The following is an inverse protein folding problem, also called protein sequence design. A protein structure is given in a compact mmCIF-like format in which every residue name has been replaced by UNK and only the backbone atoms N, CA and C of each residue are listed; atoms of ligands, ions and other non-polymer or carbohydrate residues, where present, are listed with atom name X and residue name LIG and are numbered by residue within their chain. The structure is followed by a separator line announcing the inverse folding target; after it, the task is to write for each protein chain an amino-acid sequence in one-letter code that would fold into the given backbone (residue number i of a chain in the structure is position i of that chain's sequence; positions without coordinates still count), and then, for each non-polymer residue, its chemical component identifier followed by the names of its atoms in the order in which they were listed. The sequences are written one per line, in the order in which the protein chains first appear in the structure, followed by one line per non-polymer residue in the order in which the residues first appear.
data_IF_224614362726
#
_entry.id   IF_224614362726
#
_cell.length_a   1.000
_cell.length_b   1.000
_cell.length_c   1.000
_cell.angle_alpha   90.00
_cell.angle_beta   90.00
_cell.angle_gamma   90.00
#
_symmetry.space_group_name_H-M   'P 1'
#
loop_
_entity.id
_entity.type
_entity.pdbx_description
1 polymer ?
#
# COMPACT_ATOMS: atom_id res chain seq x y z
N UNK A 1 -29.00 -17.83 1.90
CA UNK A 1 -27.55 -17.38 0.98
C UNK A 1 -27.16 -18.34 0.33
N UNK A 2 -27.23 -18.15 -1.05
CA UNK A 2 -26.44 -18.65 -2.38
C UNK A 2 -25.17 -19.39 -2.20
N UNK A 3 -25.71 -20.82 -2.32
CA UNK A 3 -24.04 -21.21 -1.37
C UNK A 3 -22.94 -21.96 -2.85
N UNK A 4 -23.23 -21.43 -4.51
CA UNK A 4 -22.68 -21.04 -5.30
C UNK A 4 -21.59 -20.48 -5.08
N UNK A 5 -20.04 -21.69 -5.68
CA UNK A 5 -19.19 -20.62 -5.93
C UNK A 5 -19.04 -19.52 -6.62
N UNK A 6 -18.60 -18.17 -6.11
CA UNK A 6 -18.43 -16.79 -6.78
C UNK A 6 -17.64 -17.12 -7.86
N UNK A 7 -17.67 -16.57 -8.87
CA UNK A 7 -16.36 -16.86 -9.57
C UNK A 7 -15.31 -15.19 -9.64
N UNK A 8 -14.51 -15.09 -10.10
CA UNK A 8 -13.68 -14.14 -9.91
C UNK A 8 -14.41 -12.74 -10.56
N UNK A 9 -14.93 -13.21 -11.68
CA UNK A 9 -15.87 -12.08 -12.45
C UNK A 9 -17.39 -11.67 -11.89
N UNK A 10 -17.61 -12.46 -10.81
CA UNK A 10 -19.09 -11.82 -9.99
C UNK A 10 -19.32 -10.38 -9.39
N UNK A 11 -17.54 -10.57 -8.99
CA UNK A 11 -17.74 -9.06 -8.29
C UNK A 11 -18.24 -8.86 -7.35
N UNK A 12 -18.84 -9.61 -6.24
CA UNK A 12 -20.35 -10.19 -6.04
C UNK A 12 -20.34 -9.20 -4.61
N UNK A 13 -19.54 -8.16 -3.67
CA UNK A 13 -19.69 -7.50 -3.05
C UNK A 13 -19.84 -6.02 -3.00
N UNK A 14 -19.25 -5.62 -4.32
CA UNK A 14 -19.20 -4.37 -5.00
C UNK A 14 -20.43 -4.39 -5.39
N UNK A 15 -20.51 -2.41 -5.74
CA UNK A 15 -21.57 -1.87 -6.47
C UNK A 15 -21.52 -2.27 -7.80
N UNK A 16 -22.72 -1.85 -8.34
CA UNK A 16 -22.71 -1.82 -9.93
C UNK A 16 -21.68 -1.27 -10.93
N UNK A 17 -21.49 -0.14 -10.63
CA UNK A 17 -20.33 0.92 -11.30
C UNK A 17 -19.36 -0.13 -10.94
N UNK A 18 -18.72 0.17 -10.01
CA UNK A 18 -17.26 -0.06 -9.55
C UNK A 18 -17.20 -2.25 -10.42
N UNK A 19 -18.26 -3.10 -10.20
CA UNK A 19 -18.32 -3.99 -10.84
C UNK A 19 -17.99 -4.24 -12.11
N UNK A 20 -18.73 -3.15 -12.78
CA UNK A 20 -18.58 -3.13 -14.35
C UNK A 20 -17.21 -2.73 -15.04
N UNK A 21 -16.83 -1.75 -14.28
CA UNK A 21 -15.87 -1.25 -14.19
C UNK A 21 -14.45 -2.38 -14.17
N UNK A 22 -14.53 -3.33 -12.96
CA UNK A 22 -13.87 -4.26 -12.67
C UNK A 22 -13.93 -5.04 -13.57
N UNK A 23 -15.16 -5.75 -14.19
CA UNK A 23 -14.76 -6.44 -15.67
C UNK A 23 -14.82 -6.05 -16.86
N UNK A 24 -15.06 -4.86 -16.84
CA UNK A 24 -14.50 -4.16 -18.28
C UNK A 24 -12.74 -4.06 -18.50
N UNK A 25 -12.30 -4.13 -17.74
CA UNK A 25 -10.96 -4.03 -17.40
C UNK A 25 -9.98 -5.14 -17.74
N UNK A 26 -10.82 -6.29 -16.95
CA UNK A 26 -10.35 -7.74 -17.25
C UNK A 26 -10.95 -7.92 -18.48
N UNK A 27 -11.97 -8.25 -18.67
CA UNK A 27 -12.32 -8.34 -20.35
C UNK A 27 -11.57 -7.86 -21.43
N UNK A 28 -11.20 -6.14 -21.12
CA UNK A 28 -10.26 -5.53 -22.19
C UNK A 28 -9.08 -5.88 -22.38
N UNK A 29 -8.09 -6.54 -21.07
CA UNK A 29 -6.84 -6.59 -20.88
C UNK A 29 -6.91 -7.98 -21.35
N UNK A 30 -7.77 -9.13 -20.84
CA UNK A 30 -7.68 -10.40 -21.62
C UNK A 30 -8.13 -10.14 -23.13
N UNK A 31 -8.62 -9.80 -23.47
CA UNK A 31 -9.19 -9.78 -25.17
C UNK A 31 -7.69 -9.43 -25.59
N UNK A 32 -6.79 -8.27 -25.58
CA UNK A 32 -6.22 -7.47 -26.03
C UNK A 32 -4.75 -8.32 -25.89
N UNK A 33 -5.13 -9.12 -25.01
CA UNK A 33 -3.66 -9.83 -24.84
C UNK A 33 -3.78 -11.48 -24.56
N UNK A 34 -5.15 -11.90 -25.36
CA UNK A 34 -5.37 -13.11 -25.71
C UNK A 34 -4.30 -14.09 -26.18
N UNK A 35 -3.66 -13.93 -27.31
CA UNK A 35 -2.32 -14.43 -27.67
C UNK A 35 -1.04 -14.43 -26.63
N UNK A 36 -1.15 -13.47 -25.78
CA UNK A 36 0.26 -13.92 -25.07
C UNK A 36 0.05 -14.72 -23.05
N UNK A 37 -1.48 -14.85 -22.98
CA UNK A 37 -1.82 -15.37 -21.84
C UNK A 37 -2.39 -16.84 -21.97
N UNK A 38 -1.82 -17.60 -21.31
CA UNK A 38 -1.95 -18.99 -21.01
C UNK A 38 -3.60 -19.12 -19.84
N UNK A 39 -4.20 -19.71 -20.33
CA UNK A 39 -4.97 -20.34 -19.34
C UNK A 39 -4.65 -20.45 -18.02
N UNK A 40 -5.63 -19.65 -17.11
CA UNK A 40 -5.77 -20.01 -15.84
C UNK A 40 -5.23 -21.36 -14.82
N UNK A 41 -4.03 -20.95 -14.18
CA UNK A 41 -3.13 -22.39 -13.61
C UNK A 41 -3.53 -22.22 -12.31
N UNK A 42 -4.60 -21.47 -11.24
CA UNK A 42 -4.74 -21.67 -10.32
C UNK A 42 -5.89 -22.78 -9.27
N UNK A 43 -5.20 -23.86 -9.06
CA UNK A 43 -6.31 -24.03 -8.18
C UNK A 43 -7.65 -23.77 -8.06
N UNK A 44 -9.06 -24.45 -7.95
CA UNK A 44 -10.40 -23.98 -7.63
C UNK A 44 -10.63 -23.38 -6.16
N UNK A 45 -9.99 -23.96 -5.30
CA UNK A 45 -9.62 -23.55 -3.99
C UNK A 45 -8.89 -21.92 -3.58
N UNK A 46 -8.60 -21.99 -4.56
CA UNK A 46 -7.66 -20.14 -4.49
C UNK A 46 -8.25 -19.14 -5.50
N UNK A 47 -9.21 -20.03 -6.35
CA UNK A 47 -9.58 -19.29 -6.90
C UNK A 47 -11.55 -18.39 -6.44
N UNK A 48 -11.76 -19.53 -5.13
CA UNK A 48 -12.52 -18.70 -4.54
C UNK A 48 -12.12 -19.34 -2.74
N UNK A 49 -11.46 -18.52 -1.60
CA UNK A 49 -11.82 -18.74 -0.66
C UNK A 49 -12.46 -17.66 0.52
N UNK A 50 -12.61 -18.60 1.39
CA UNK A 50 -13.51 -17.71 2.48
C UNK A 50 -12.35 -18.08 4.18
N UNK A 51 -12.69 -17.27 5.43
CA UNK A 51 -12.12 -17.75 6.29
C UNK A 51 -13.20 -18.68 7.05
N UNK A 52 -12.51 -19.14 7.96
CA UNK A 52 -13.33 -20.70 8.69
C UNK A 52 -14.83 -19.99 9.42
N UNK A 53 -15.07 -18.85 9.49
CA UNK A 53 -16.42 -17.95 10.38
C UNK A 53 -17.12 -17.28 9.09
N UNK A 54 -16.38 -17.39 7.97
CA UNK A 54 -16.80 -16.93 6.53
C UNK A 54 -17.68 -15.87 6.49
N UNK A 55 -16.28 -14.33 7.53
CA UNK A 55 -17.02 -13.10 7.78
C UNK A 55 -15.85 -12.83 6.49
N UNK A 56 -15.01 -13.16 5.76
CA UNK A 56 -13.86 -12.75 4.75
C UNK A 56 -14.00 -13.81 3.43
N UNK A 57 -13.80 -13.04 2.62
CA UNK A 57 -13.93 -13.72 1.54
C UNK A 57 -13.08 -12.97 0.30
N UNK A 58 -12.85 -14.23 -0.20
CA UNK A 58 -11.66 -13.13 -1.85
C UNK A 58 -11.74 -14.61 -2.47
N UNK A 59 -11.28 -13.90 -3.55
CA UNK A 59 -10.66 -14.49 -4.96
C UNK A 59 -9.61 -14.30 -5.78
N UNK A 60 -9.06 -15.01 -6.37
CA UNK A 60 -7.75 -14.72 -7.03
C UNK A 60 -7.61 -15.23 -8.32
N UNK A 61 -7.44 -14.48 -9.30
CA UNK A 61 -7.14 -14.81 -11.12
C UNK A 61 -6.08 -14.11 -11.10
N UNK A 62 -4.61 -15.72 -11.48
CA UNK A 62 -3.96 -15.44 -12.44
C UNK A 62 -3.63 -16.50 -13.67
N UNK A 63 -3.54 -15.22 -14.65
CA UNK A 63 -2.66 -15.81 -16.20
C UNK A 63 -1.79 -15.38 -16.20
N UNK A 64 -0.47 -16.23 -16.54
CA UNK A 64 0.67 -16.31 -16.68
C UNK A 64 1.26 -16.06 -18.56
N UNK A 65 1.75 -15.28 -18.96
CA UNK A 65 2.64 -15.28 -20.04
C UNK A 65 2.97 -16.25 -21.07
N UNK A 66 3.12 -16.27 -22.18
CA UNK A 66 4.04 -17.28 -23.04
C UNK A 66 5.22 -16.73 -22.83
N UNK A 67 6.11 -17.97 -22.50
CA UNK A 67 7.37 -17.94 -21.93
C UNK A 67 8.57 -17.70 -22.46
N UNK A 68 7.92 -17.67 -24.51
CA UNK A 68 9.03 -17.55 -25.60
C UNK A 68 8.64 -16.68 -26.62
N UNK A 69 7.14 -15.80 -26.09
CA UNK A 69 6.72 -15.19 -27.34
C UNK A 69 6.12 -13.38 -26.47
N UNK A 70 5.71 -13.66 -25.36
CA UNK A 70 5.04 -12.60 -24.59
C UNK A 70 6.00 -11.67 -23.82
N UNK A 71 5.70 -10.72 -23.72
CA UNK A 71 6.31 -9.58 -22.62
C UNK A 71 5.30 -9.55 -21.41
N UNK A 72 4.53 -10.43 -21.52
CA UNK A 72 3.61 -10.33 -20.09
C UNK A 72 4.36 -11.18 -19.42
N UNK A 73 4.65 -11.18 -18.12
CA UNK A 73 4.64 -12.69 -17.07
C UNK A 73 3.44 -12.68 -16.39
N UNK A 74 2.80 -12.29 -16.27
CA UNK A 74 1.62 -12.46 -15.61
C UNK A 74 0.56 -11.09 -15.30
N UNK A 75 -0.69 -11.31 -15.65
CA UNK A 75 -2.01 -11.06 -15.04
C UNK A 75 -2.61 -11.59 -13.74
N UNK A 76 -2.83 -10.57 -12.91
CA UNK A 76 -3.57 -10.70 -11.18
C UNK A 76 -4.37 -9.95 -11.29
N UNK A 77 -5.39 -10.87 -10.66
CA UNK A 77 -6.88 -9.92 -10.45
C UNK A 77 -7.45 -10.66 -9.06
N UNK A 78 -7.35 -9.79 -8.19
CA UNK A 78 -8.24 -10.07 -6.87
C UNK A 78 -9.25 -9.43 -6.60
N UNK A 79 -10.37 -10.03 -5.70
CA UNK A 79 -11.36 -9.21 -4.95
C UNK A 79 -11.29 -9.47 -3.52
N UNK A 80 -11.02 -8.58 -2.76
CA UNK A 80 -11.89 -9.18 -1.38
C UNK A 80 -12.58 -8.78 -0.53
N UNK A 81 -13.41 -8.68 0.21
CA UNK A 81 -14.55 -8.77 1.44
C UNK A 81 -14.51 -9.42 2.58
N UNK A 82 -14.32 -8.19 3.40
CA UNK A 82 -13.88 -8.17 5.17
C UNK A 82 -15.04 -7.80 5.95
N UNK A 83 -15.84 -8.72 6.65
CA UNK A 83 -16.85 -7.72 7.79
C UNK A 83 -15.76 -7.46 8.65
N UNK A 84 -16.04 -6.01 9.19
CA UNK A 84 -15.42 -5.55 10.16
C UNK A 84 -16.05 -5.89 11.54
N UNK A 85 -15.41 -6.02 12.78
CA UNK A 85 -15.92 -6.06 13.69
C UNK A 85 -16.90 -5.33 14.42
N UNK A 86 -16.51 -3.49 13.74
CA UNK A 86 -16.98 -2.64 14.65
C UNK A 86 -18.26 -2.60 13.81
N UNK A 87 -18.44 -3.44 12.72
CA UNK A 87 -20.06 -2.72 11.82
C UNK A 87 -18.99 -2.30 10.92
N UNK A 88 -20.09 -2.72 9.16
CA UNK A 88 -19.31 -2.17 8.43
C UNK A 88 -18.66 -3.59 7.35
N UNK A 89 -17.91 -3.15 6.36
CA UNK A 89 -17.25 -3.83 5.38
C UNK A 89 -15.84 -3.20 4.87
N UNK A 90 -15.31 -4.18 4.78
CA UNK A 90 -13.28 -3.92 4.12
C UNK A 90 -13.66 -4.75 2.42
N UNK A 91 -13.83 -3.90 1.32
CA UNK A 91 -13.81 -4.29 0.05
C UNK A 91 -12.88 -4.06 -0.88
N UNK A 92 -11.86 -5.04 -1.10
CA UNK A 92 -11.05 -4.47 -1.96
C UNK A 92 -11.04 -5.17 -3.40
N UNK A 93 -10.58 -4.50 -4.37
CA UNK A 93 -10.85 -5.04 -5.86
C UNK A 93 -9.58 -4.11 -6.39
N UNK A 94 -8.38 -5.26 -7.16
CA UNK A 94 -7.66 -5.27 -8.07
C UNK A 94 -7.05 -5.69 -9.12
N UNK A 95 -6.61 -5.01 -10.13
CA UNK A 95 -6.36 -5.63 -11.18
C UNK A 95 -4.39 -5.28 -11.36
N UNK A 96 -3.78 -6.22 -11.65
CA UNK A 96 -2.47 -6.20 -12.03
C UNK A 96 -1.79 -6.72 -13.13
N UNK A 97 -0.77 -6.08 -13.96
CA UNK A 97 -0.63 -6.70 -14.91
C UNK A 97 1.23 -6.45 -14.62
N UNK A 98 2.23 -7.16 -14.43
CA UNK A 98 3.55 -7.63 -14.82
C UNK A 98 4.14 -8.17 -16.16
N UNK A 99 5.00 -7.46 -16.62
CA UNK A 99 6.12 -7.59 -17.61
C UNK A 99 7.10 -8.08 -17.08
N UNK A 100 7.38 -8.87 -17.77
CA UNK A 100 8.91 -9.66 -18.07
C UNK A 100 9.83 -8.91 -18.47
N UNK A 101 11.68 -9.55 -18.14
CA UNK A 101 12.73 -8.60 -18.49
C UNK A 101 13.06 -8.70 -20.37
N UNK A 102 11.90 -8.89 -20.98
CA UNK A 102 12.14 -8.79 -22.63
C UNK A 102 12.14 -7.48 -22.59
N UNK A 103 11.27 -6.36 -21.86
CA UNK A 103 10.48 -5.22 -22.24
C UNK A 103 11.38 -4.50 -20.94
N UNK A 104 11.56 -2.96 -20.70
CA UNK A 104 11.63 -2.35 -19.96
C UNK A 104 10.74 -1.67 -19.44
N UNK A 105 8.80 -1.49 -20.26
CA UNK A 105 8.00 -1.07 -20.17
C UNK A 105 7.92 -0.66 -18.81
N UNK A 106 6.90 0.14 -17.78
CA UNK A 106 6.02 -0.27 -16.87
C UNK A 106 4.86 -0.95 -16.71
N UNK A 107 4.81 -1.80 -15.56
CA UNK A 107 3.94 -2.80 -15.23
C UNK A 107 2.44 -1.65 -15.10
N UNK A 108 1.47 -2.52 -14.44
CA UNK A 108 0.30 -1.71 -14.71
C UNK A 108 -0.44 -2.04 -13.20
N UNK A 109 -1.29 -1.21 -12.23
CA UNK A 109 -1.64 -1.50 -11.32
C UNK A 109 -2.92 -0.43 -11.24
N UNK A 110 -4.30 -1.36 -10.48
CA UNK A 110 -5.63 -0.53 -10.08
C UNK A 110 -5.62 -1.10 -8.90
N UNK A 111 -5.81 -0.61 -7.78
CA UNK A 111 -6.56 -0.69 -6.65
C UNK A 111 -7.98 -0.16 -5.87
N UNK A 112 -8.87 -0.70 -6.02
CA UNK A 112 -9.91 -0.03 -5.38
C UNK A 112 -10.07 -0.43 -3.75
N UNK A 113 -10.17 0.37 -2.54
CA UNK A 113 -10.16 -0.15 -1.67
C UNK A 113 -11.19 0.93 -0.59
N UNK A 114 -12.15 0.48 0.10
CA UNK A 114 -13.62 0.70 0.42
C UNK A 114 -13.81 0.19 1.42
N UNK A 115 -13.91 1.15 2.44
CA UNK A 115 -14.33 0.42 4.07
C UNK A 115 -15.32 0.81 4.51
N UNK A 116 -16.21 2.12 4.16
CA UNK A 116 -17.29 2.58 3.88
C UNK A 116 -17.93 2.99 2.59
N UNK A 117 -19.26 3.22 2.60
CA UNK A 117 -19.89 3.23 1.39
C UNK A 117 -19.86 5.07 1.27
N UNK A 118 -19.07 5.93 1.95
CA UNK A 118 -18.88 7.04 1.53
C UNK A 118 -17.45 7.40 1.32
N UNK A 119 -16.39 6.86 1.54
CA UNK A 119 -14.73 6.24 1.48
C UNK A 119 -14.44 5.20 0.64
N UNK A 120 -13.87 5.74 -0.39
CA UNK A 120 -13.02 5.26 -1.17
C UNK A 120 -11.60 5.83 -1.44
N UNK A 121 -10.48 4.54 -1.66
CA UNK A 121 -9.31 4.39 -1.73
C UNK A 121 -9.25 4.08 -3.49
N UNK A 122 -8.80 5.21 -4.17
CA UNK A 122 -8.06 4.75 -5.92
C UNK A 122 -6.52 4.77 -5.76
N UNK A 123 -6.00 3.62 -6.02
CA UNK A 123 -4.52 3.47 -6.35
C UNK A 123 -4.50 3.32 -7.97
N UNK A 124 -4.01 4.36 -8.70
CA UNK A 124 -3.82 3.68 -10.24
C UNK A 124 -2.37 4.64 -10.59
N UNK A 125 -1.51 3.39 -11.01
CA UNK A 125 -0.28 3.37 -11.59
C UNK A 125 0.09 2.38 -12.71
N UNK A 126 1.11 3.28 -13.28
CA UNK A 126 2.36 2.48 -14.17
C UNK A 126 3.51 2.83 -13.68
N UNK A 127 3.35 1.50 -12.95
CA UNK A 127 4.55 1.18 -11.92
C UNK A 127 6.15 1.52 -12.86
N UNK A 128 6.97 2.45 -12.36
CA UNK A 128 8.07 2.26 -13.29
C UNK A 128 9.44 1.09 -12.79
N UNK A 129 9.86 0.56 -13.94
CA UNK A 129 11.01 -0.65 -13.81
C UNK A 129 12.21 -0.33 -13.88
N UNK A 130 12.18 1.11 -14.78
CA UNK A 130 13.44 1.87 -14.38
C UNK A 130 13.22 2.84 -13.11
N UNK A 131 14.92 3.65 -12.96
CA UNK A 131 14.81 4.90 -12.11
C UNK A 131 14.13 6.33 -12.77
N UNK A 132 13.23 6.53 -12.84
CA UNK A 132 13.04 7.76 -13.84
C UNK A 132 13.97 9.05 -13.37
N UNK A 133 14.48 9.00 -12.52
CA UNK A 133 15.37 9.92 -11.85
C UNK A 133 16.73 10.16 -12.53
N UNK A 134 17.46 8.89 -12.70
CA UNK A 134 18.55 7.89 -13.48
C UNK A 134 18.36 7.69 -14.75
N UNK A 135 16.95 7.53 -15.39
CA UNK A 135 16.65 7.44 -16.64
C UNK A 135 15.63 8.33 -17.45
N UNK A 136 16.27 9.49 -17.77
CA UNK A 136 14.95 10.44 -18.09
C UNK A 136 14.50 10.57 -19.86
N UNK A 137 14.92 9.90 -20.38
CA UNK A 137 14.48 9.08 -21.57
C UNK A 137 13.63 7.91 -21.49
N UNK A 138 13.44 7.52 -19.77
CA UNK A 138 12.28 6.02 -19.55
C UNK A 138 11.27 7.54 -19.07
N UNK A 139 11.29 8.32 -18.34
CA UNK A 139 10.63 9.03 -17.93
C UNK A 139 9.89 10.18 -18.89
N UNK A 140 10.56 10.17 -20.22
CA UNK A 140 9.86 11.33 -21.38
C UNK A 140 8.97 10.00 -21.86
N UNK A 141 9.82 9.03 -22.21
CA UNK A 141 8.80 7.91 -22.50
C UNK A 141 7.38 7.57 -22.64
N UNK A 142 7.84 6.94 -21.50
CA UNK A 142 6.66 6.80 -20.40
C UNK A 142 5.48 7.34 -19.76
N UNK A 143 6.03 8.50 -19.39
CA UNK A 143 5.19 9.57 -18.18
C UNK A 143 4.99 10.88 -18.72
N UNK A 144 6.00 11.53 -19.66
CA UNK A 144 5.74 13.03 -20.01
C UNK A 144 5.50 12.64 -20.94
N UNK A 145 5.59 12.32 -22.31
CA UNK A 145 5.20 12.05 -23.34
C UNK A 145 3.55 11.45 -23.69
N UNK A 146 2.99 11.09 -22.60
CA UNK A 146 1.77 10.58 -22.49
C UNK A 146 0.82 11.73 -21.80
N UNK A 147 -0.58 11.21 -21.65
CA UNK A 147 -1.68 11.80 -21.14
C UNK A 147 -1.98 11.27 -19.76
N UNK A 148 -0.71 10.19 -19.19
CA UNK A 148 -1.39 9.85 -17.73
C UNK A 148 -0.85 11.06 -16.55
N UNK A 149 -0.49 12.48 -16.87
CA UNK A 149 -0.73 13.13 -15.73
C UNK A 149 -1.86 14.61 -15.60
N UNK A 150 -2.31 14.14 -17.57
CA UNK A 150 -3.44 14.86 -17.82
C UNK A 150 -4.73 14.40 -16.64
N UNK A 151 -4.68 12.96 -16.90
CA UNK A 151 -5.41 12.16 -16.41
C UNK A 151 -5.24 12.05 -14.72
N UNK A 152 -4.28 12.42 -14.02
CA UNK A 152 -4.40 12.18 -12.55
C UNK A 152 -5.64 13.42 -12.16
N UNK A 153 -4.81 14.97 -12.97
CA UNK A 153 -5.26 16.31 -12.76
C UNK A 153 -6.82 16.49 -13.04
N UNK A 154 -7.40 15.49 -13.85
CA UNK A 154 -8.77 15.49 -14.12
C UNK A 154 -9.43 14.94 -12.77
N UNK A 155 -8.60 13.89 -12.16
CA UNK A 155 -9.37 13.49 -10.95
C UNK A 155 -9.51 14.81 -9.84
N UNK A 156 -7.91 15.02 -9.34
CA UNK A 156 -7.75 16.21 -8.76
C UNK A 156 -8.63 17.37 -8.28
N UNK A 157 -9.42 17.45 -9.49
CA UNK A 157 -10.05 18.84 -9.39
C UNK A 157 -11.53 18.20 -9.13
N UNK A 158 -11.81 17.10 -8.40
CA UNK A 158 -12.91 17.14 -7.86
C UNK A 158 -12.94 17.66 -6.27
N UNK A 159 -14.44 18.14 -5.93
CA UNK A 159 -14.41 18.31 -4.72
C UNK A 159 -13.74 17.26 -3.76
N UNK A 160 -14.73 16.43 -3.93
CA UNK A 160 -14.73 14.87 -2.88
C UNK A 160 -13.00 14.18 -3.06
N UNK A 161 -12.14 14.86 -3.70
CA UNK A 161 -11.11 14.24 -3.53
C UNK A 161 -9.81 14.91 -3.21
N UNK A 162 -9.04 14.08 -2.26
CA UNK A 162 -7.80 14.35 -1.66
C UNK A 162 -6.74 13.32 -1.88
N UNK A 163 -5.74 13.63 -1.53
CA UNK A 163 -4.61 13.13 -1.86
C UNK A 163 -4.37 11.81 -0.97
N UNK A 164 -4.34 10.35 -1.42
CA UNK A 164 -3.75 9.56 -0.25
C UNK A 164 -2.59 9.00 -0.47
N UNK A 165 -1.91 9.06 0.88
CA UNK A 165 -0.28 8.75 1.38
C UNK A 165 -0.55 7.35 1.83
N UNK A 166 -0.23 6.44 1.54
CA UNK A 166 -0.13 4.53 1.56
C UNK A 166 0.99 4.96 3.41
N UNK A 167 0.62 4.46 3.94
CA UNK A 167 1.64 4.16 5.45
C UNK A 167 2.84 3.63 5.36
N UNK A 168 3.24 2.72 4.21
CA UNK A 168 4.30 2.30 3.57
C UNK A 168 5.02 2.84 2.63
N UNK A 169 6.17 3.66 2.93
CA UNK A 169 6.82 4.23 2.69
C UNK A 169 8.07 3.49 1.17
N UNK A 170 8.04 1.98 1.47
CA UNK A 170 8.36 1.61 0.23
C UNK A 170 7.44 1.65 -0.68
N UNK A 171 5.60 1.61 -0.49
CA UNK A 171 5.06 1.80 -1.91
C UNK A 171 4.61 3.50 -1.91
N UNK A 172 5.22 4.60 -1.70
CA UNK A 172 5.65 5.60 -2.01
C UNK A 172 7.19 5.52 -2.90
N UNK A 173 8.13 5.13 -2.39
CA UNK A 173 9.17 4.75 -3.36
C UNK A 173 9.13 4.05 -4.94
N UNK A 174 7.71 3.49 -4.82
CA UNK A 174 7.85 2.34 -6.27
C UNK A 174 6.96 2.93 -7.30
N UNK A 175 5.65 4.12 -6.40
CA UNK A 175 5.10 4.84 -7.67
C UNK A 175 5.67 5.34 -8.96
N UNK A 176 4.78 5.92 -9.34
CA UNK A 176 5.21 6.17 -10.44
C UNK A 176 5.07 8.13 -10.57
N UNK A 177 6.00 8.98 -11.30
CA UNK A 177 5.40 10.38 -11.10
C UNK A 177 3.93 11.05 -10.88
N UNK A 178 3.17 10.10 -12.22
CA UNK A 178 1.85 10.37 -12.45
C UNK A 178 1.08 9.45 -11.47
N UNK A 179 1.53 8.47 -10.75
CA UNK A 179 0.87 7.83 -10.23
C UNK A 179 -0.95 8.74 -9.73
N UNK A 180 -1.64 7.94 -9.57
CA UNK A 180 -3.00 8.22 -9.36
C UNK A 180 -3.27 7.61 -7.44
N UNK A 181 -3.00 8.28 -6.76
CA UNK A 181 -2.95 7.79 -5.18
C UNK A 181 -3.96 8.77 -4.65
N UNK A 182 -5.39 8.44 -4.56
CA UNK A 182 -6.27 9.48 -4.07
C UNK A 182 -7.38 8.68 -3.31
N UNK A 183 -8.21 9.84 -2.07
CA UNK A 183 -9.10 9.30 -1.25
C UNK A 183 -10.20 10.12 -1.22
N UNK A 184 -11.48 9.62 -1.89
CA UNK A 184 -12.29 10.27 -2.30
C UNK A 184 -13.42 9.69 -1.40
N UNK A 185 -13.88 10.81 -0.40
CA UNK A 185 -14.63 11.12 0.64
C UNK A 185 -16.34 12.11 0.25
N UNK A 186 -17.39 11.35 0.24
CA UNK A 186 -18.89 11.96 -0.01
C UNK A 186 -19.51 12.42 1.03
N UNK A 187 -18.82 12.23 2.75
CA UNK A 187 -19.52 12.81 3.10
C UNK A 187 -19.89 14.42 3.41
N UNK A 188 -20.72 14.83 3.42
CA UNK A 188 -21.00 16.21 3.91
C UNK A 188 -20.90 16.87 2.71
N UNK A 189 -20.78 16.76 1.64
CA UNK A 189 -21.21 17.28 0.73
C UNK A 189 -22.04 17.91 -0.20
N UNK A 190 -22.61 19.03 -0.47
CA UNK A 190 -23.64 19.65 -0.97
C UNK A 190 -24.20 18.64 -2.52
N UNK A 191 -24.90 17.84 -2.52
CA UNK A 191 -25.29 17.01 -3.52
C UNK A 191 -25.40 15.78 -2.43
N UNK A 192 -26.21 15.44 -1.37
CA UNK A 192 -25.83 14.43 -0.40
C UNK A 192 -26.76 13.13 -1.03
N UNK A 193 -27.30 12.79 -1.81
CA UNK A 193 -28.05 11.79 -2.57
C UNK A 193 -27.35 10.41 -2.55
N UNK A 194 -27.93 9.35 -2.20
CA UNK A 194 -27.53 7.85 -1.92
C UNK A 194 -26.93 7.69 -3.75
N UNK A 195 -25.78 7.47 -3.95
CA UNK A 195 -25.38 7.78 -5.05
C UNK A 195 -24.05 8.17 -5.63
N UNK A 196 -23.84 9.18 -4.79
CA UNK A 196 -22.39 10.33 -5.44
C UNK A 196 -21.34 9.58 -5.42
N UNK A 197 -20.77 8.53 -4.75
CA UNK A 197 -19.45 7.88 -4.89
C UNK A 197 -20.11 6.79 -5.91
N UNK A 198 -20.81 6.51 -6.43
CA UNK A 198 -21.80 5.66 -7.47
C UNK A 198 -21.52 6.52 -8.92
N UNK A 199 -21.76 7.30 -9.29
CA UNK A 199 -21.86 8.45 -9.61
C UNK A 199 -20.07 9.02 -10.32
N UNK A 200 -19.23 9.59 -8.96
CA UNK A 200 -17.98 9.26 -9.08
C UNK A 200 -17.12 8.28 -9.62
N UNK A 201 -17.60 7.11 -9.80
CA UNK A 201 -17.08 5.84 -9.97
C UNK A 201 -16.94 5.67 -11.63
N UNK A 202 -18.41 5.79 -11.60
CA UNK A 202 -19.23 5.43 -13.21
C UNK A 202 -18.51 6.99 -14.13
N UNK A 203 -18.44 8.26 -13.80
CA UNK A 203 -18.46 9.14 -14.92
C UNK A 203 -17.12 9.62 -14.49
N UNK A 204 -16.15 9.57 -13.74
CA UNK A 204 -14.93 10.35 -13.47
C UNK A 204 -13.84 8.87 -13.23
N UNK A 205 -14.08 8.15 -12.40
CA UNK A 205 -13.00 6.85 -12.35
C UNK A 205 -12.51 6.15 -13.67
N UNK A 206 -14.25 5.52 -14.03
CA UNK A 206 -14.31 4.58 -15.21
C UNK A 206 -13.46 5.36 -16.74
N UNK A 207 -13.78 6.50 -17.07
CA UNK A 207 -12.93 6.74 -18.17
C UNK A 207 -11.66 7.09 -17.81
N UNK A 208 -11.04 7.48 -16.72
CA UNK A 208 -9.79 7.78 -16.58
C UNK A 208 -8.95 6.81 -15.95
N UNK A 209 -9.78 5.29 -15.58
CA UNK A 209 -8.74 4.00 -15.69
C UNK A 209 -8.55 3.53 -16.81
N UNK A 210 -9.95 3.16 -17.74
CA UNK A 210 -9.96 2.89 -18.60
C UNK A 210 -8.75 3.39 -20.28
N UNK A 211 -8.68 5.15 -19.67
CA UNK A 211 -7.68 5.66 -20.54
C UNK A 211 -6.17 4.92 -20.32
N UNK A 212 -6.20 4.76 -18.78
CA UNK A 212 -4.89 4.30 -18.29
C UNK A 212 -4.39 2.68 -19.16
N UNK A 213 -5.15 2.24 -18.61
CA UNK A 213 -5.30 1.39 -19.60
C UNK A 213 -4.77 0.71 -20.53
N UNK A 214 -5.65 1.71 -21.65
CA UNK A 214 -5.31 1.91 -22.80
C UNK A 214 -3.89 2.52 -23.42
N UNK A 215 -3.85 3.53 -22.66
CA UNK A 215 -2.14 3.85 -23.04
C UNK A 215 -1.02 2.49 -22.21
N UNK A 216 -1.36 1.87 -21.73
CA UNK A 216 -0.77 0.81 -20.98
C UNK A 216 -0.45 -0.72 -21.92
N UNK A 217 -1.79 -0.72 -22.39
CA UNK A 217 -2.04 -1.75 -23.90
C UNK A 217 -1.00 -1.01 -24.47
N UNK A 218 -1.70 0.08 -25.36
CA UNK A 218 -0.92 0.32 -26.13
C UNK A 218 1.00 0.78 -26.41
N UNK A 219 1.67 1.27 -25.56
CA UNK A 219 2.29 1.41 -25.55
C UNK A 219 3.53 0.70 -24.37
N UNK A 220 3.12 0.14 -23.96
CA UNK A 220 3.85 -0.58 -22.70
C UNK A 220 3.54 -2.31 -23.35
N UNK A 221 2.57 -3.09 -23.16
CA UNK A 221 2.08 -4.64 -23.07
C UNK A 221 2.08 -5.22 -24.75
N UNK A 222 1.66 -4.21 -25.43
CA UNK A 222 2.14 -4.40 -26.82
C UNK A 222 3.19 -3.46 -27.78
N UNK A 223 3.65 -2.95 -27.09
CA UNK A 223 4.91 -2.32 -27.74
C UNK A 223 5.97 -3.09 -27.94
N UNK A 224 6.55 -2.87 -29.07
CA UNK A 224 7.60 -3.48 -29.38
C UNK A 224 9.01 -2.64 -29.06
N UNK A 225 9.73 -3.21 -28.23
CA UNK A 225 11.18 -2.46 -27.40
C UNK A 225 11.98 -3.85 -27.76
N UNK A 226 13.45 -3.77 -27.80
CA UNK A 226 14.25 -4.34 -27.60
C UNK A 226 15.39 -3.78 -26.07
N UNK A 227 15.21 -4.88 -25.41
CA UNK A 227 16.13 -4.40 -24.27
C UNK A 227 17.28 -5.50 -24.41
N UNK A 228 18.62 -4.68 -23.84
CA UNK A 228 19.94 -5.13 -23.60
C UNK A 228 20.08 -6.34 -22.71
N UNK A 229 20.99 -7.18 -23.22
CA UNK A 229 21.24 -8.11 -22.08
C UNK A 229 21.69 -7.36 -20.35
N UNK A 230 22.14 -6.47 -20.75
CA UNK A 230 22.69 -5.45 -19.15
C UNK A 230 21.37 -4.94 -18.76
N UNK A 231 20.79 -4.22 -19.42
CA UNK A 231 19.40 -3.76 -19.13
C UNK A 231 18.67 -4.75 -18.67
N UNK A 232 18.07 -6.07 -18.95
CA UNK A 232 17.67 -7.07 -18.67
C UNK A 232 18.35 -7.69 -17.31
N UNK A 233 18.91 -7.43 -17.14
CA UNK A 233 19.89 -8.37 -15.81
C UNK A 233 19.47 -7.28 -14.59
N UNK A 234 19.68 -5.99 -15.07
CA UNK A 234 19.12 -4.83 -13.82
C UNK A 234 17.46 -5.10 -13.71
N UNK A 235 16.78 -5.11 -15.08
CA UNK A 235 15.16 -5.32 -14.69
C UNK A 235 15.12 -6.37 -13.78
N UNK A 236 15.79 -7.72 -14.33
CA UNK A 236 15.28 -9.18 -13.63
C UNK A 236 15.72 -8.80 -11.89
N UNK A 237 16.55 -8.07 -11.77
CA UNK A 237 17.11 -7.60 -10.20
C UNK A 237 16.01 -6.95 -9.18
N UNK A 238 15.69 -5.90 -10.23
CA UNK A 238 14.89 -4.94 -9.43
C UNK A 238 13.32 -5.31 -9.30
N UNK A 239 12.73 -5.84 -10.30
CA UNK A 239 11.34 -6.75 -10.59
C UNK A 239 11.33 -8.01 -9.67
N UNK A 240 12.38 -8.46 -9.01
CA UNK A 240 12.56 -9.97 -8.17
C UNK A 240 12.05 -8.63 -7.19
N UNK A 241 13.27 -8.14 -6.49
CA UNK A 241 13.02 -6.93 -5.29
C UNK A 241 11.64 -6.44 -5.08
N UNK A 242 11.02 -5.60 -6.09
CA UNK A 242 9.66 -5.36 -5.82
C UNK A 242 8.83 -6.03 -5.68
N UNK A 243 8.68 -7.17 -6.65
CA UNK A 243 7.88 -8.42 -6.54
C UNK A 243 7.51 -8.72 -4.91
N UNK A 244 8.97 -9.51 -4.21
CA UNK A 244 9.45 -10.23 -3.18
C UNK A 244 8.66 -8.87 -2.62
N UNK A 245 8.61 -8.19 -2.40
CA UNK A 245 8.32 -6.63 -1.30
C UNK A 245 6.69 -6.69 -1.28
N UNK A 246 6.09 -6.53 -2.23
CA UNK A 246 4.77 -5.95 -2.54
C UNK A 246 3.75 -7.14 -1.89
N UNK A 247 4.67 -8.57 -2.31
CA UNK A 247 3.65 -9.84 -1.79
C UNK A 247 4.03 -9.85 0.08
N UNK A 248 4.71 -9.80 0.34
CA UNK A 248 5.29 -9.49 1.54
C UNK A 248 4.63 -8.51 2.60
N UNK A 249 4.56 -7.38 2.38
CA UNK A 249 3.68 -5.99 2.53
C UNK A 249 2.32 -6.44 2.68
N UNK A 250 1.27 -6.75 1.36
CA UNK A 250 -0.15 -6.55 0.99
C UNK A 250 -0.72 -7.86 1.48
N UNK A 251 0.42 -8.94 1.53
CA UNK A 251 -0.75 -10.26 1.71
C UNK A 251 0.37 -10.81 3.11
N UNK A 252 1.78 -10.89 3.04
CA UNK A 252 2.66 -11.64 4.25
C UNK A 252 1.89 -11.00 5.76
N UNK A 253 1.77 -9.94 5.81
CA UNK A 253 1.41 -8.99 7.12
C UNK A 253 -0.44 -9.88 7.41
N UNK A 254 -1.27 -9.30 6.18
CA UNK A 254 -2.80 -9.04 6.50
C UNK A 254 -3.15 -10.35 6.55
N UNK A 255 -3.33 -11.19 5.26
CA UNK A 255 -4.28 -12.42 5.25
C UNK A 255 -3.97 -13.18 6.20
N UNK A 256 -3.05 -13.99 7.09
CA UNK A 256 -2.77 -14.63 7.89
C UNK A 256 -3.91 -14.01 9.22
N UNK A 257 -3.89 -13.16 9.23
CA UNK A 257 -4.74 -12.32 10.11
C UNK A 257 -6.35 -12.89 9.96
N UNK A 258 -6.34 -12.14 8.28
CA UNK A 258 -7.91 -12.28 7.71
C UNK A 258 -8.38 -13.70 7.36
N UNK A 259 -7.84 -14.64 6.95
CA UNK A 259 -8.28 -15.77 6.34
C UNK A 259 -7.62 -17.02 7.03
N UNK A 260 -6.29 -16.84 8.16
CA UNK A 260 -5.65 -17.70 8.65
C UNK A 260 -4.86 -18.12 7.82
N UNK A 261 -3.94 -18.57 8.89
CA UNK A 261 -2.32 -18.94 8.12
C UNK A 261 -2.27 -19.74 7.31
N UNK A 262 -3.48 -21.02 6.77
CA UNK A 262 -3.50 -22.06 6.04
C UNK A 262 -3.64 -21.47 4.53
N UNK A 263 -4.37 -20.67 4.82
CA UNK A 263 -4.92 -20.05 3.74
C UNK A 263 -3.94 -18.73 2.88
N UNK A 264 -3.84 -18.36 3.97
CA UNK A 264 -2.37 -16.95 3.36
C UNK A 264 -0.91 -17.51 2.70
N UNK A 265 -0.73 -18.93 3.56
CA UNK A 265 0.05 -20.07 2.75
C UNK A 265 0.07 -20.53 1.38
N UNK A 266 -1.27 -21.08 0.89
CA UNK A 266 -1.47 -21.15 -0.31
C UNK A 266 -1.36 -20.55 -1.18
N UNK A 267 -2.16 -19.24 -0.81
CA UNK A 267 -2.03 -17.88 -1.27
C UNK A 267 -0.47 -17.61 -2.11
N UNK A 268 0.53 -17.50 -0.95
CA UNK A 268 1.94 -17.00 -1.16
C UNK A 268 2.49 -18.35 -2.14
N UNK A 269 2.48 -19.42 -1.43
CA UNK A 269 2.79 -20.33 -2.65
C UNK A 269 2.07 -20.05 -4.07
N UNK A 270 1.14 -19.82 -4.60
CA UNK A 270 0.39 -19.83 -5.53
C UNK A 270 1.34 -18.53 -7.00
N UNK A 271 1.58 -17.63 -5.55
CA UNK A 271 2.21 -16.38 -6.17
C UNK A 271 3.43 -16.58 -6.50
N UNK A 272 4.20 -17.86 -5.91
CA UNK A 272 5.79 -17.70 -5.78
C UNK A 272 5.94 -18.72 -7.07
N UNK A 273 4.72 -19.50 -7.31
CA UNK A 273 4.36 -20.94 -8.30
C UNK A 273 4.51 -20.11 -9.94
N UNK A 274 3.37 -18.91 -9.70
CA UNK A 274 3.01 -18.32 -11.10
C UNK A 274 4.89 -17.63 -11.96
N UNK A 275 5.64 -17.18 -10.68
CA UNK A 275 6.79 -16.49 -10.69
C UNK A 275 8.13 -17.65 -10.96
N UNK A 276 8.44 -18.68 -11.50
CA UNK A 276 9.08 -19.55 -11.73
C UNK A 276 10.18 -19.11 -12.32
N UNK A 277 11.07 -18.39 -11.20
CA UNK A 277 12.56 -18.28 -10.74
C UNK A 277 13.24 -17.85 -9.96
N UNK A 278 13.78 -18.59 -8.81
CA UNK A 278 14.81 -18.49 -7.66
C UNK A 278 14.37 -18.30 -5.90
N UNK A 279 14.46 -19.79 -5.12
CA UNK A 279 14.33 -20.19 -3.89
C UNK A 279 14.74 -19.01 -2.78
N UNK A 280 14.79 -19.63 -1.88
CA UNK A 280 13.38 -19.33 -0.76
C UNK A 280 13.73 -18.99 0.95
N UNK A 281 12.26 -18.99 1.47
CA UNK A 281 11.83 -18.55 2.86
C UNK A 281 13.37 -18.01 3.52
N UNK A 282 11.96 -17.01 4.14
CA UNK A 282 12.33 -16.76 5.42
C UNK A 282 11.26 -16.67 6.50
N UNK A 283 11.75 -17.18 7.56
CA UNK A 283 10.73 -17.02 8.57
C UNK A 283 10.17 -16.03 9.39
N UNK A 284 8.47 -15.38 9.43
CA UNK A 284 8.39 -14.60 10.19
C UNK A 284 8.73 -14.21 11.66
N UNK A 285 9.50 -13.43 11.77
CA UNK A 285 9.94 -12.68 12.66
C UNK A 285 9.19 -11.63 13.50
N UNK A 286 8.48 -10.84 14.97
CA UNK A 286 8.59 -10.11 15.51
C UNK A 286 8.75 -8.59 14.77
N UNK A 287 7.50 -8.09 15.21
CA UNK A 287 7.37 -6.24 14.54
C UNK A 287 8.12 -5.12 14.86
N UNK A 288 9.40 -5.91 15.62
CA UNK A 288 10.45 -4.74 15.64
C UNK A 288 12.10 -5.45 14.95
N UNK A 289 11.93 -6.70 14.94
CA UNK A 289 12.69 -7.31 13.60
C UNK A 289 12.21 -6.61 11.96
N UNK A 290 11.15 -6.69 11.71
CA UNK A 290 10.31 -6.18 10.66
C UNK A 290 10.66 -4.37 10.26
N UNK A 291 10.45 -3.91 11.43
CA UNK A 291 10.97 -2.28 11.19
C UNK A 291 12.24 -1.98 11.14
N UNK A 292 13.13 -2.59 11.86
CA UNK A 292 15.02 -3.00 11.30
C UNK A 292 15.32 -2.98 10.13
N UNK A 293 14.32 -4.29 9.46
CA UNK A 293 14.58 -4.43 8.34
C UNK A 293 14.12 -3.83 6.92
N UNK A 294 12.88 -3.21 7.05
CA UNK A 294 12.22 -2.23 6.71
C UNK A 294 13.56 -1.05 6.06
N UNK A 295 13.78 -0.24 7.60
CA UNK A 295 14.84 0.45 7.72
C UNK A 295 16.09 0.26 7.12
N UNK A 296 16.40 -0.96 6.86
CA UNK A 296 17.71 -1.64 6.04
C UNK A 296 17.53 -1.77 4.63
N UNK A 297 16.33 -1.96 4.11
CA UNK A 297 15.74 -2.00 2.68
C UNK A 297 15.61 -0.71 2.33
N UNK A 298 15.28 -0.11 3.23
CA UNK A 298 15.36 1.52 2.57
C UNK A 298 16.55 2.05 2.52
N UNK A 299 17.59 1.87 3.31
CA UNK A 299 19.16 2.22 3.68
C UNK A 299 19.34 1.94 1.78
N UNK A 300 19.34 0.07 1.59
CA UNK A 300 19.72 -0.48 0.43
C UNK A 300 18.81 0.43 -1.31
N UNK A 301 18.08 0.84 -0.92
CA UNK A 301 17.63 2.02 -1.98
C UNK A 301 18.12 2.76 -1.87
N UNK A 302 18.56 3.59 -1.15
CA UNK A 302 19.45 5.03 -1.29
C UNK A 302 20.40 4.46 -1.30
N UNK A 303 21.13 3.75 -1.05
CA UNK A 303 22.90 3.46 -1.40
C UNK A 303 22.56 2.42 -2.52
N UNK A 304 22.74 3.43 -3.90
CA UNK A 304 22.47 2.89 -5.30
C UNK A 304 23.63 2.53 -5.96
N UNK A 305 24.66 2.78 -5.15
CA UNK A 305 26.02 1.87 -6.05
C UNK A 305 26.60 0.82 -4.79
N UNK A 306 26.11 0.57 -3.49
CA UNK A 306 25.86 -1.08 -2.90
C UNK A 306 27.46 0.09 -1.36
N UNK A 307 27.79 0.93 -1.57
CA UNK A 307 28.97 1.01 -1.12
C UNK A 307 28.75 0.87 0.45
N UNK A 308 27.31 0.74 0.95
CA UNK A 308 27.27 0.57 2.39
C UNK A 308 27.09 2.02 3.00
N UNK A 309 26.86 2.98 2.54
CA UNK A 309 26.76 3.95 3.07
C UNK A 309 26.01 5.57 1.91
N UNK A 310 25.56 6.24 2.48
CA UNK A 310 24.03 7.07 1.33
C UNK A 310 25.32 9.05 1.54
N UNK A 311 25.25 8.98 0.50
CA UNK A 311 25.91 10.22 0.10
C UNK A 311 25.44 11.44 -0.26
N UNK A 312 26.45 12.23 -0.18
CA UNK A 312 24.60 13.69 -0.24
C UNK A 312 24.32 13.72 -1.91
N UNK A 313 24.67 12.80 -2.69
CA UNK A 313 24.02 12.67 -3.80
C UNK A 313 22.99 11.73 -3.73
N UNK A 314 23.18 10.79 -3.38
CA UNK A 314 22.04 9.75 -2.56
C UNK A 314 21.05 10.04 -2.22
N UNK A 315 21.48 10.90 -1.01
CA UNK A 315 20.54 11.40 -0.16
C UNK A 315 19.47 13.04 -0.85
N UNK A 316 20.15 13.44 -1.84
CA UNK A 316 19.63 14.04 -2.16
C UNK A 316 18.30 13.42 -3.68
N UNK A 317 18.83 12.48 -4.35
CA UNK A 317 18.38 11.75 -4.94
C UNK A 317 16.17 11.30 -4.40
N UNK A 318 17.16 10.38 -3.36
CA UNK A 318 15.80 10.62 -2.07
C UNK A 318 14.74 11.11 -2.08
N UNK A 319 15.38 12.03 -1.41
CA UNK A 319 14.72 13.41 -1.05
C UNK A 319 13.57 13.59 -2.23
N UNK A 320 14.26 14.02 -3.38
CA UNK A 320 13.35 14.11 -4.62
C UNK A 320 12.40 13.46 -4.62
N UNK A 321 12.95 11.76 -5.05
CA UNK A 321 12.10 10.59 -5.20
C UNK A 321 10.90 10.75 -4.19
N UNK A 322 10.92 11.41 -2.96
CA UNK A 322 9.80 11.36 -2.02
C UNK A 322 9.24 12.66 -2.04
N UNK A 323 9.24 13.74 -2.80
CA UNK A 323 8.73 14.79 -3.37
C UNK A 323 9.26 16.03 -2.95
N UNK A 324 10.25 16.03 -2.24
CA UNK A 324 11.33 17.35 -1.46
C UNK A 324 12.06 17.89 -2.40
N UNK A 325 12.14 18.76 -2.84
CA UNK A 325 13.17 19.70 -3.36
C UNK A 325 13.89 20.01 -2.31
N UNK A 326 14.74 19.90 -2.32
CA UNK A 326 16.29 20.78 -0.69
C UNK A 326 17.37 21.06 -1.92
N UNK A 327 18.12 21.68 -1.01
CA UNK A 327 19.06 22.75 -1.55
C UNK A 327 20.38 21.66 -1.22
N UNK A 328 21.68 22.23 -1.81
CA UNK A 328 23.32 21.19 -1.33
C UNK A 328 23.69 21.82 -0.12
N UNK A 329 23.10 22.81 0.36
CA UNK A 329 23.16 23.05 1.64
C UNK A 329 22.44 22.54 2.80
N UNK A 330 21.16 22.12 2.71
CA UNK A 330 20.30 21.71 3.17
C UNK A 330 20.47 20.61 3.51
N UNK A 331 20.90 19.40 1.79
CA UNK A 331 21.52 18.41 2.47
C UNK A 331 22.86 17.90 3.03
N UNK A 332 23.35 18.72 2.95
CA UNK A 332 24.79 18.63 3.61
C UNK A 332 24.51 18.68 5.30
N UNK A 333 23.83 19.56 5.42
CA UNK A 333 23.09 19.99 7.20
C UNK A 333 22.42 18.84 7.66
N UNK A 334 21.38 17.99 6.41
CA UNK A 334 21.09 16.64 7.26
C UNK A 334 22.07 15.62 7.30
N UNK A 335 23.01 15.32 6.66
CA UNK A 335 24.12 14.60 6.97
C UNK A 335 25.09 14.59 7.90
N UNK A 336 25.16 16.05 8.29
CA UNK A 336 25.91 16.61 9.39
C UNK A 336 25.43 16.51 10.59
N UNK A 337 23.77 16.46 10.72
CA UNK A 337 22.92 16.42 11.90
C UNK A 337 23.11 15.40 12.50
N UNK A 338 23.31 14.03 11.48
CA UNK A 338 22.76 12.58 11.56
C UNK A 338 24.66 11.50 11.53
N UNK A 339 25.38 12.29 11.16
CA UNK A 339 26.78 11.74 10.88
C UNK A 339 27.60 11.94 12.14
N UNK A 340 27.66 11.13 12.45
CA UNK A 340 28.18 11.19 14.09
C UNK A 340 29.83 10.44 13.96
N UNK A 341 30.12 10.30 13.42
CA UNK A 341 31.36 9.13 12.48
C UNK A 341 32.51 10.13 11.84
N UNK A 342 31.79 11.35 11.59
CA UNK A 342 31.93 12.44 10.37
C UNK A 342 32.77 11.86 9.05
N UNK A 343 32.31 10.56 8.95
CA UNK A 343 32.74 10.10 7.35
C UNK A 343 32.11 11.12 5.91
N UNK A 344 31.22 12.15 6.23
CA UNK A 344 30.13 13.06 5.40
C UNK A 344 29.51 12.08 4.64
N UNK A 345 28.90 10.91 5.01
CA UNK A 345 28.08 9.97 4.15
C UNK A 345 27.08 9.26 5.59
N UNK A 346 26.27 9.25 5.24
CA UNK A 346 25.17 8.36 6.31
C UNK A 346 25.48 6.81 5.91
N UNK A 347 26.03 6.58 7.48
CA UNK A 347 25.98 4.30 7.36
C UNK A 347 24.33 4.14 8.37
N UNK A 348 24.44 2.71 7.87
CA UNK A 348 23.27 1.65 8.29
C UNK A 348 22.61 2.43 9.78
N UNK A 349 23.38 2.92 10.73
CA UNK A 349 23.07 2.71 11.87
C UNK A 349 22.65 4.23 12.29
N UNK A 350 23.80 5.29 12.01
CA UNK A 350 23.14 6.00 11.84
C UNK A 350 21.46 6.63 10.66
N UNK A 351 21.51 5.94 9.69
CA UNK A 351 19.82 6.10 8.91
C UNK A 351 18.89 5.70 9.62
N UNK A 352 19.64 4.20 10.60
CA UNK A 352 18.33 4.08 11.43
C UNK A 352 17.91 4.96 12.44
N UNK A 353 19.17 5.66 13.16
CA UNK A 353 18.86 6.65 14.17
C UNK A 353 17.90 7.88 13.57
N UNK A 354 18.42 8.56 12.09
CA UNK A 354 17.99 9.47 11.69
C UNK A 354 16.36 9.33 11.50
N UNK A 355 15.80 7.84 10.60
CA UNK A 355 14.10 7.58 10.29
C UNK A 355 13.52 7.25 11.87
N UNK A 356 14.33 6.30 12.82
CA UNK A 356 13.57 6.34 14.30
C UNK A 356 12.99 7.63 15.11
N UNK A 357 14.07 8.79 15.10
CA UNK A 357 14.16 9.70 15.30
C UNK A 357 12.94 10.80 14.67
N UNK A 358 12.71 10.99 13.77
CA UNK A 358 12.04 11.81 12.67
C UNK A 358 10.77 11.24 11.98
N UNK A 359 10.75 10.15 11.88
CA UNK A 359 9.47 8.98 12.00
C UNK A 359 8.74 8.89 13.20
N UNK A 360 9.81 8.21 14.18
CA UNK A 360 8.52 7.80 14.86
C UNK A 360 7.61 8.02 15.91
N UNK A 361 8.54 9.71 16.33
CA UNK A 361 7.68 10.88 16.68
C UNK A 361 6.32 10.94 15.61
N UNK A 362 6.07 11.54 14.66
CA UNK A 362 5.18 12.06 13.71
C UNK A 362 4.24 10.88 14.00
N UNK A 363 4.31 9.18 13.47
CA UNK A 363 3.60 7.83 13.44
C UNK A 363 3.13 8.18 14.29
N UNK A 364 3.86 7.90 15.64
CA UNK A 364 3.22 7.61 16.85
C UNK A 364 2.97 8.61 17.75
N UNK A 365 2.40 10.06 17.42
CA UNK A 365 1.79 10.88 17.49
C UNK A 365 0.66 10.85 17.25
N UNK A 366 0.69 10.68 15.92
CA UNK A 366 -0.85 10.15 15.33
C UNK A 366 -1.64 8.97 15.68
N UNK A 367 -1.11 7.77 15.82
CA UNK A 367 -1.13 6.29 16.12
C UNK A 367 -1.63 6.64 17.64
N UNK A 368 -1.22 7.68 18.69
CA UNK A 368 -1.43 8.02 19.87
C UNK A 368 -2.91 8.83 20.29
N UNK A 369 -2.98 9.10 19.44
CA UNK A 369 -3.51 10.37 19.16
C UNK A 369 -4.86 9.99 18.21
N UNK A 370 -4.87 8.99 17.47
CA UNK A 370 -5.96 8.20 17.36
C UNK A 370 -6.76 7.23 18.39
N UNK A 371 -5.58 6.73 19.11
CA UNK A 371 -6.38 5.81 20.13
C UNK A 371 -6.65 6.63 21.47
N UNK A 372 -6.31 8.14 21.78
CA UNK A 372 -6.60 8.71 22.91
C UNK A 372 -8.06 9.21 22.41
N UNK A 373 -8.66 9.60 21.31
CA UNK A 373 -9.87 9.92 20.27
C UNK A 373 -10.92 8.66 20.85
N UNK A 374 -10.19 7.27 20.67
CA UNK A 374 -10.97 5.97 20.67
C UNK A 374 -11.23 6.09 22.15
N UNK A 375 -10.63 6.52 22.90
CA UNK A 375 -10.62 6.20 24.59
C UNK A 375 -11.43 7.49 24.87
N UNK A 376 -11.51 8.65 24.39
CA UNK A 376 -12.44 9.92 24.65
C UNK A 376 -13.55 9.77 24.11
N UNK A 377 -14.57 8.96 24.45
CA UNK A 377 -15.95 8.71 23.87
C UNK A 377 -16.91 9.97 24.04
N UNK A 378 -16.58 11.00 25.02
CA UNK A 378 -17.41 12.40 24.86
C UNK A 378 -16.74 13.57 24.30
N UNK A 379 -15.26 13.07 23.80
CA UNK A 379 -14.44 14.17 23.01
C UNK A 379 -14.52 15.65 24.17
N UNK A 380 -14.35 15.49 25.23
CA UNK A 380 -14.06 16.55 25.70
C UNK A 380 -12.91 16.99 25.81
N UNK A 381 -11.48 15.94 24.82
CA UNK A 381 -10.20 16.24 25.31
C UNK A 381 -9.74 15.93 26.42
N UNK A 382 -9.80 14.99 26.88
CA UNK A 382 -9.61 14.40 28.06
C UNK A 382 -9.86 12.80 28.38
N UNK A 383 -9.74 12.33 28.93
CA UNK A 383 -9.99 10.57 29.32
C UNK A 383 -10.43 10.44 31.04
N UNK A 384 -11.46 10.03 31.31
CA UNK A 384 -11.70 10.11 32.51
C UNK A 384 -12.45 8.86 32.84
N UNK A 385 -12.61 8.30 34.23
CA UNK A 385 -13.08 7.11 35.05
C UNK A 385 -14.22 6.09 33.65
N UNK A 386 -15.06 7.26 33.38
CA UNK A 386 -16.25 6.49 32.63
C UNK A 386 -15.63 6.05 31.66
N UNK A 387 -14.88 6.91 30.99
CA UNK A 387 -14.51 6.53 29.34
C UNK A 387 -13.96 5.12 29.44
N UNK A 388 -12.58 4.98 30.04
CA UNK A 388 -11.78 3.78 30.37
C UNK A 388 -13.05 2.80 30.97
N UNK A 389 -14.03 3.05 31.52
CA UNK A 389 -14.78 1.81 31.72
C UNK A 389 -15.88 1.56 31.00
N UNK A 390 -15.94 2.37 29.71
CA UNK A 390 -16.79 1.77 28.71
C UNK A 390 -16.34 1.74 27.62
N UNK A 391 -14.67 1.63 27.58
CA UNK A 391 -13.85 1.22 26.55
C UNK A 391 -13.25 -0.18 27.03
N UNK A 392 -13.46 -0.61 28.20
CA UNK A 392 -13.05 -1.80 29.19
C UNK A 392 -14.46 -2.92 28.50
N UNK A 393 -15.41 -2.87 28.60
CA UNK A 393 -16.31 -2.95 28.23
C UNK A 393 -16.50 -3.66 27.03
N UNK A 394 -16.38 -2.63 25.74
CA UNK A 394 -16.57 -2.68 24.58
C UNK A 394 -15.27 -3.50 24.36
N UNK A 395 -14.18 -3.78 25.00
CA UNK A 395 -12.97 -4.80 24.59
C UNK A 395 -13.17 -6.05 24.95
N UNK A 396 -14.29 -5.96 25.83
CA UNK A 396 -14.11 -7.16 27.04
C UNK A 396 -13.54 -7.51 27.87
N UNK A 397 -12.77 -6.89 28.62
CA UNK A 397 -12.02 -6.86 29.32
C UNK A 397 -12.87 -6.51 30.99
N UNK A 398 -11.98 -7.16 32.05
CA UNK A 398 -12.77 -6.72 33.49
C UNK A 398 -12.09 -6.24 34.10
N UNK A 399 -12.15 -4.78 34.23
CA UNK A 399 -11.17 -3.74 34.94
C UNK A 399 -11.74 -3.27 36.07
N UNK A 400 -11.68 -3.42 37.18
CA UNK A 400 -12.19 -3.35 38.37
C UNK A 400 -12.43 -1.19 38.54
N UNK A 401 -12.78 -0.73 39.17
CA UNK A 401 -13.04 0.48 39.24
C UNK A 401 -11.37 1.09 40.16
N UNK A 402 -10.84 -0.14 41.00
CA UNK A 402 -9.90 0.24 41.76
C UNK A 402 -8.90 0.17 40.68
N UNK A 403 -8.67 -0.45 39.49
CA UNK A 403 -7.70 -0.95 38.86
C UNK A 403 -7.72 0.84 37.65
N UNK A 404 -9.01 1.41 36.98
CA UNK A 404 -9.23 2.00 36.11
C UNK A 404 -8.42 3.25 37.34
N UNK A 405 -8.84 3.65 38.62
CA UNK A 405 -8.72 4.85 39.16
C UNK A 405 -7.37 4.67 39.61
N UNK A 406 -5.97 3.59 40.05
CA UNK A 406 -5.23 3.17 39.54
C UNK A 406 -4.24 4.04 38.42
N UNK A 407 -4.67 3.76 37.50
CA UNK A 407 -4.35 3.90 36.29
C UNK A 407 -4.06 5.60 35.37
N UNK A 408 -5.35 6.31 36.14
CA UNK A 408 -5.79 7.48 36.15
C UNK A 408 -4.36 8.53 36.78
N UNK A 409 -4.67 7.85 38.65
CA UNK A 409 -3.64 8.29 39.49
C UNK A 409 -2.04 8.16 39.16
N UNK A 410 -1.93 7.42 38.09
CA UNK A 410 -0.21 7.25 37.88
C UNK A 410 -0.49 8.33 36.27
N UNK A 411 -1.25 8.77 35.57
CA UNK A 411 -1.00 9.56 34.53
C UNK A 411 -1.09 10.80 34.86
N UNK A 412 -2.50 11.36 35.70
CA UNK A 412 -2.78 12.49 35.91
C UNK A 412 -2.04 13.07 36.94
N UNK A 413 -0.54 14.44 36.26
CA UNK A 413 0.03 15.05 37.03
C UNK A 413 -0.63 16.45 37.49
N UNK A 414 -1.74 16.71 37.03
CA UNK A 414 -2.16 18.31 37.39
C UNK A 414 -2.98 17.95 38.36
N UNK A 415 -3.76 16.59 39.14
CA UNK A 415 -4.53 16.34 39.53
C UNK A 415 -6.06 16.45 39.56
N UNK A 416 -6.28 16.86 38.00
CA UNK A 416 -7.13 17.23 37.76
C UNK A 416 -8.77 16.04 37.68
N UNK A 417 -8.04 14.95 38.12
CA UNK A 417 -8.86 13.38 37.81
C UNK A 417 -8.80 13.06 37.00
N UNK A 418 -8.68 13.71 35.42
CA UNK A 418 -8.64 12.91 34.39
C UNK A 418 -7.53 13.25 33.90
N UNK A 419 -7.37 12.61 32.28
CA UNK A 419 -5.68 12.41 31.74
C UNK A 419 -5.82 13.15 30.80
N UNK A 420 -5.27 14.14 30.33
CA UNK A 420 -5.06 14.97 29.23
C UNK A 420 -4.25 14.46 28.07
N UNK A 421 -4.17 15.07 27.07
CA UNK A 421 -3.51 14.58 25.65
C UNK A 421 -2.32 14.48 26.14
N UNK A 422 -1.18 15.55 26.96
CA UNK A 422 -0.04 15.39 27.08
C UNK A 422 0.78 14.42 28.26
N UNK A 423 -0.78 14.04 28.99
CA UNK A 423 0.01 13.28 30.20
C UNK A 423 -0.50 11.46 29.56
N UNK A 424 -1.50 11.51 28.32
CA UNK A 424 -1.55 9.90 27.85
C UNK A 424 -0.49 9.59 27.10
N UNK A 425 0.32 10.90 25.93
CA UNK A 425 1.45 11.04 25.85
C UNK A 425 2.61 10.35 26.47
N UNK A 426 2.37 10.85 27.50
CA UNK A 426 4.19 11.39 28.27
C UNK A 426 3.65 9.71 28.77
N UNK A 427 2.63 8.81 29.20
CA UNK A 427 2.51 7.53 29.52
C UNK A 427 2.84 6.77 28.85
N UNK A 428 2.05 6.70 27.78
CA UNK A 428 2.02 5.32 26.60
C UNK A 428 3.55 5.81 26.14
N UNK A 429 4.68 6.98 25.90
CA UNK A 429 5.67 6.12 25.31
C UNK A 429 6.92 6.33 26.53
N UNK A 430 6.33 5.77 27.78
CA UNK A 430 7.05 5.20 28.70
C UNK A 430 6.88 3.86 28.50
N UNK A 431 5.75 3.21 28.20
CA UNK A 431 5.25 1.93 28.20
C UNK A 431 5.92 1.15 26.97
N UNK A 432 5.59 2.09 25.88
CA UNK A 432 6.33 1.32 24.71
C UNK A 432 7.99 1.53 24.48
N UNK A 433 8.65 2.15 24.99
CA UNK A 433 9.77 2.41 25.13
C UNK A 433 10.24 1.68 26.65
N UNK A 434 10.12 0.47 27.02
CA UNK A 434 10.84 0.13 28.38
C UNK A 434 12.20 -0.28 28.21
N UNK A 435 12.71 0.81 29.24
CA UNK A 435 14.10 0.18 30.01
C UNK A 435 13.90 -0.12 30.91
#
# INVERSE_FOLDING_TARGET
MDNSPKKFMDFPFVTPPRRNLMIDLVSTMEHRLQSQLKPCTLPSDLQHYYNPSKTSHGSLYIRSGHTSSSQVDFMLGSWLHCELPTGGALDITSLSAYLNASTDAPNFLIELIQNSPTSLVLILDLPPRKDPVLYPEYLQTFYENTRLESLRQALEKLPEVQPYYSSALYIRCLTSPTSIMIRINTEGTEGDGPGRMEEIIKDHIDPVVKEALGIWLDQCACGNRNVDEAEKAYLEKRDGLVRNKTIEIDIGSSFPRLFGPDVANRILEAYGRASQKGKPKGRQQGLSQQKRQEIKEAFELFDTDGSGTIDAKELNVAMRALGFEMTEEEIKQMIADVDRDGSGAIDFDEFVHMMTAKIGERDTNEELMKAFQIIDQDNNGKISVQDINRISKDLGELLSQKEIQDMIEEADRDCDGEVNIDEFMRVMKRTTYGY
#
